data_IF_527330719307
#
_entry.id   IF_527330719307
#
_cell.length_a   1.000
_cell.length_b   1.000
_cell.length_c   1.000
_cell.angle_alpha   90.00
_cell.angle_beta   90.00
_cell.angle_gamma   90.00
#
_symmetry.space_group_name_H-M   'P 1'
#
loop_
_entity.id
_entity.type
_entity.pdbx_description
1 polymer ?
#
# COMPACT_ATOMS: atom_id res chain seq x y z
N UNK A 1 0.55 5.23 -21.28
CA UNK A 1 1.49 6.21 -20.60
C UNK A 1 1.27 6.02 -19.16
N UNK A 2 3.05 5.35 -19.43
CA UNK A 2 3.38 5.81 -17.59
C UNK A 2 2.66 6.80 -16.86
N UNK A 3 1.88 6.65 -16.00
CA UNK A 3 1.00 7.77 -15.13
C UNK A 3 1.93 8.13 -14.24
N UNK A 4 3.32 7.95 -13.63
CA UNK A 4 4.08 8.71 -12.95
C UNK A 4 5.41 8.53 -13.24
N UNK A 5 6.10 9.25 -12.81
CA UNK A 5 7.44 9.69 -13.03
C UNK A 5 8.54 8.61 -12.65
N UNK A 6 9.43 7.72 -13.02
CA UNK A 6 10.61 7.09 -12.39
C UNK A 6 10.87 7.87 -10.74
N UNK A 7 11.02 9.02 -10.66
CA UNK A 7 11.12 9.96 -9.17
C UNK A 7 10.10 9.09 -7.99
N UNK A 8 8.76 9.31 -8.65
CA UNK A 8 7.48 8.93 -7.91
C UNK A 8 7.27 7.39 -7.20
N UNK A 9 7.96 6.44 -8.54
CA UNK A 9 7.69 5.49 -8.40
C UNK A 9 8.51 4.97 -7.23
N UNK A 10 10.08 5.54 -7.18
CA UNK A 10 11.34 5.32 -6.20
C UNK A 10 10.93 5.26 -5.01
N UNK A 11 9.84 6.85 -4.76
CA UNK A 11 9.97 7.12 -3.38
C UNK A 11 8.66 6.63 -2.86
N UNK A 12 7.58 5.82 -3.79
CA UNK A 12 6.81 5.41 -3.16
C UNK A 12 6.84 3.81 -3.20
N UNK A 13 8.06 2.99 -3.54
CA UNK A 13 8.71 1.83 -3.61
C UNK A 13 9.09 1.98 -2.06
N UNK A 14 9.69 2.97 -1.68
CA UNK A 14 10.92 2.90 -0.56
C UNK A 14 9.20 3.42 0.57
N UNK A 15 8.26 3.83 0.53
CA UNK A 15 7.82 3.86 1.30
C UNK A 15 6.49 2.64 1.70
N UNK A 16 6.44 1.97 0.50
CA UNK A 16 5.50 0.95 0.56
C UNK A 16 6.73 -0.28 1.09
N UNK A 17 7.93 -0.72 0.66
CA UNK A 17 9.15 -1.06 1.69
C UNK A 17 9.20 -1.14 3.12
N UNK A 18 8.91 0.07 3.25
CA UNK A 18 9.37 0.52 4.49
C UNK A 18 8.01 0.41 5.82
N UNK A 19 6.43 -0.24 4.84
CA UNK A 19 5.27 -0.38 5.85
C UNK A 19 5.42 -1.65 5.30
N UNK A 20 5.79 -2.43 4.71
CA UNK A 20 5.48 -4.20 4.67
C UNK A 20 6.35 -4.56 5.72
N UNK A 21 7.53 -4.08 6.05
CA UNK A 21 8.53 -3.94 7.31
C UNK A 21 7.84 -3.49 8.45
N UNK A 22 7.34 -2.92 8.51
CA UNK A 22 6.03 -2.56 9.80
C UNK A 22 5.42 -3.16 10.32
N UNK A 23 4.46 -3.44 9.24
CA UNK A 23 2.71 -4.55 9.26
C UNK A 23 4.06 -6.22 10.01
N UNK A 24 4.90 -6.22 8.89
CA UNK A 24 5.17 -8.13 9.27
C UNK A 24 6.11 -7.88 10.53
N UNK A 25 6.47 -7.03 11.46
CA UNK A 25 7.47 -6.81 12.67
C UNK A 25 6.03 -6.53 13.92
N UNK A 26 4.72 -6.45 13.27
CA UNK A 26 3.77 -5.89 14.47
C UNK A 26 2.76 -7.66 13.99
N UNK A 27 2.31 -8.14 12.91
CA UNK A 27 1.85 -9.37 12.88
C UNK A 27 2.04 -10.55 13.84
N UNK A 28 2.98 -10.77 13.76
CA UNK A 28 3.36 -12.04 14.65
C UNK A 28 3.66 -11.44 16.33
N UNK A 29 3.38 -10.34 16.78
CA UNK A 29 2.98 -9.61 17.95
C UNK A 29 1.31 -10.00 18.54
N UNK A 30 0.53 -10.47 17.30
CA UNK A 30 -0.60 -10.89 17.67
C UNK A 30 -1.21 -12.58 17.34
N UNK A 31 -1.78 -12.86 18.18
CA UNK A 31 -2.01 -14.69 18.05
C UNK A 31 -3.36 -14.90 16.90
N UNK A 32 -2.57 -15.81 16.02
CA UNK A 32 -3.27 -15.96 14.69
C UNK A 32 -4.76 -16.24 15.07
N UNK A 33 -5.33 -16.35 14.42
CA UNK A 33 -6.88 -16.15 14.34
C UNK A 33 -7.48 -15.28 15.38
N UNK A 34 -6.66 -14.08 15.38
CA UNK A 34 -7.18 -12.72 15.67
C UNK A 34 -7.42 -11.45 14.57
N UNK A 35 -8.34 -11.25 14.82
CA UNK A 35 -8.90 -9.73 13.77
C UNK A 35 -7.77 -8.92 13.74
N UNK A 36 -6.85 -9.05 14.06
CA UNK A 36 -5.47 -7.76 14.15
C UNK A 36 -4.46 -8.70 13.34
N UNK A 37 -4.71 -10.17 13.88
CA UNK A 37 -3.61 -10.59 13.10
C UNK A 37 -3.99 -11.04 10.97
N UNK A 38 -4.94 -11.32 11.09
CA UNK A 38 -6.06 -11.25 9.65
C UNK A 38 -5.73 -10.16 9.32
N UNK A 39 -5.91 -8.91 10.05
CA UNK A 39 -5.94 -7.27 8.65
C UNK A 39 -4.96 -6.81 8.43
N UNK A 40 -3.78 -7.55 9.83
CA UNK A 40 -1.96 -7.47 9.02
C UNK A 40 -1.68 -8.39 8.04
N UNK A 41 -2.20 -9.25 7.79
CA UNK A 41 -2.04 -10.75 6.79
C UNK A 41 -2.12 -9.82 5.66
N UNK A 42 -3.68 -9.50 5.50
CA UNK A 42 -4.31 -9.17 4.46
C UNK A 42 -3.64 -7.58 3.93
N UNK A 43 -3.31 -6.45 4.76
CA UNK A 43 -2.08 -5.71 4.26
C UNK A 43 -1.16 -5.73 3.73
N UNK A 44 -0.40 -6.59 4.55
CA UNK A 44 1.18 -7.44 3.71
C UNK A 44 1.00 -7.83 2.33
N UNK A 45 -0.15 -8.42 2.20
CA UNK A 45 -0.64 -8.72 0.89
C UNK A 45 -1.28 -8.33 0.18
N UNK A 46 -1.74 -7.36 0.54
CA UNK A 46 -1.84 -6.36 -0.71
C UNK A 46 -0.72 -4.97 -0.97
N UNK A 47 0.37 -4.97 -0.02
CA UNK A 47 1.61 -4.25 0.21
C UNK A 47 2.42 -4.53 -0.75
N UNK A 48 2.58 -6.32 -0.77
CA UNK A 48 3.10 -6.95 -1.89
C UNK A 48 3.10 -6.95 -3.16
N UNK A 49 1.76 -6.94 -3.79
CA UNK A 49 0.83 -6.48 -5.01
C UNK A 49 1.59 -5.33 -5.05
N UNK A 50 1.34 -4.22 -4.28
CA UNK A 50 1.36 -2.51 -4.96
C UNK A 50 2.95 -2.78 -4.89
N UNK A 51 3.89 -3.52 -4.71
CA UNK A 51 5.32 -3.50 -4.57
C UNK A 51 6.03 -4.10 -5.97
N UNK A 52 5.33 -5.17 -6.18
CA UNK A 52 5.33 -6.10 -7.61
C UNK A 52 5.26 -5.03 -8.90
N UNK A 53 3.69 -4.72 -9.19
CA UNK A 53 3.26 -3.30 -9.74
C UNK A 53 4.29 -2.13 -9.74
N UNK A 54 4.83 -1.87 -8.97
CA UNK A 54 5.63 -0.33 -8.62
C UNK A 54 6.88 -0.89 -9.59
N UNK A 55 7.16 -1.88 -9.50
CA UNK A 55 8.50 -2.33 -9.90
C UNK A 55 8.27 -2.78 -11.27
N UNK A 56 7.16 -2.95 -11.91
CA UNK A 56 6.90 -3.30 -13.23
C UNK A 56 7.05 -5.14 -12.79
N UNK A 57 6.63 -5.54 -12.11
CA UNK A 57 6.86 -7.20 -12.01
C UNK A 57 5.55 -7.13 -12.78
N UNK A 58 5.52 -8.42 -13.50
CA UNK A 58 4.44 -9.58 -13.70
C UNK A 58 3.68 -10.06 -12.38
N UNK A 59 2.36 -9.23 -12.38
CA UNK A 59 1.93 -9.59 -11.53
C UNK A 59 0.42 -11.11 -11.59
N UNK A 60 0.11 -11.27 -12.74
CA UNK A 60 -0.89 -12.29 -13.64
C UNK A 60 -0.24 -13.77 -13.08
N UNK A 61 0.72 -14.04 -13.01
CA UNK A 61 1.83 -15.02 -12.78
C UNK A 61 1.87 -15.62 -11.19
N UNK A 62 1.44 -14.48 -10.83
CA UNK A 62 1.53 -14.61 -8.78
C UNK A 62 -0.08 -14.68 -8.30
N UNK A 63 -1.04 -13.87 -8.63
CA UNK A 63 -2.08 -13.40 -7.97
C UNK A 63 -3.25 -13.39 -9.24
N UNK A 64 -4.32 -13.81 -8.59
CA UNK A 64 -5.47 -14.11 -9.22
C UNK A 64 -6.20 -12.72 -9.25
N UNK A 65 -7.31 -12.43 -10.49
CA UNK A 65 -7.51 -11.20 -10.12
C UNK A 65 -8.80 -10.57 -8.87
N UNK A 66 -9.02 -11.74 -8.01
CA UNK A 66 -9.93 -11.74 -7.55
C UNK A 66 -9.10 -10.81 -6.10
N UNK A 67 -7.64 -12.08 -5.99
CA UNK A 67 -6.79 -11.68 -5.07
C UNK A 67 -6.05 -9.67 -5.39
N UNK A 68 -6.23 -9.29 -6.31
CA UNK A 68 -6.00 -8.17 -6.88
C UNK A 68 -7.37 -7.28 -6.11
N UNK A 69 -8.27 -7.78 -6.49
CA UNK A 69 -9.81 -6.98 -5.97
C UNK A 69 -9.44 -6.41 -4.82
N UNK A 70 -9.38 -7.54 -3.84
CA UNK A 70 -8.83 -7.64 -2.24
C UNK A 70 -8.40 -6.54 -2.13
N UNK A 71 -6.70 -6.48 -2.58
CA UNK A 71 -5.74 -5.33 -1.97
C UNK A 71 -6.95 -4.77 -2.20
N UNK A 72 -7.79 -3.61 -3.06
CA UNK A 72 -7.95 -2.31 -3.18
C UNK A 72 -8.44 -1.89 -1.65
N UNK A 73 -9.19 -2.72 -0.70
CA UNK A 73 -9.95 -2.45 0.58
C UNK A 73 -8.69 -2.46 1.77
N UNK A 74 -7.57 -3.25 1.62
CA UNK A 74 -6.40 -2.89 2.41
C UNK A 74 -6.11 -1.47 2.29
N UNK A 75 -5.41 -0.79 1.19
CA UNK A 75 -4.73 -0.02 0.78
C UNK A 75 -5.78 1.12 0.65
N UNK A 76 -7.29 1.02 0.45
CA UNK A 76 -7.96 2.68 0.66
C UNK A 76 -7.83 2.84 2.27
N UNK A 77 -8.05 1.29 3.39
CA UNK A 77 -7.93 2.25 4.52
C UNK A 77 -6.28 2.22 4.96
N UNK A 78 -5.68 2.45 4.31
CA UNK A 78 -4.39 2.83 4.81
C UNK A 78 -4.48 4.52 4.26
N UNK A 79 -4.89 4.58 3.43
CA UNK A 79 -4.98 6.25 2.79
C UNK A 79 -6.22 6.76 3.72
N UNK A 80 -7.29 6.15 3.94
CA UNK A 80 -8.24 6.74 4.66
C UNK A 80 -8.05 7.35 6.33
N UNK A 81 -7.31 5.86 7.28
CA UNK A 81 -6.24 6.14 8.32
C UNK A 81 -5.40 7.16 8.38
N UNK A 82 -4.24 7.13 7.61
CA UNK A 82 -3.43 8.57 7.13
C UNK A 82 -4.10 9.91 6.86
N UNK A 83 -5.10 9.96 6.04
CA UNK A 83 -5.69 11.08 5.98
C UNK A 83 -6.15 11.79 7.06
N UNK A 84 -7.03 11.24 8.00
CA UNK A 84 -7.62 11.55 9.28
C UNK A 84 -6.28 11.59 10.48
N UNK A 85 -5.19 11.14 10.87
CA UNK A 85 -3.75 11.43 10.96
C UNK A 85 -3.27 12.38 10.48
N UNK A 86 -3.01 13.37 9.38
CA UNK A 86 -2.50 14.43 8.76
C UNK A 86 -2.95 15.05 9.23
N UNK A 87 -4.47 15.39 9.48
CA UNK A 87 -5.65 16.09 9.73
C UNK A 87 -5.21 16.89 11.10
N UNK A 88 -4.57 16.01 12.20
CA UNK A 88 -4.46 15.62 13.24
C UNK A 88 -2.76 16.99 13.74
N UNK A 89 -1.48 16.87 12.72
CA UNK A 89 -0.62 17.86 12.49
C UNK A 89 -0.88 19.08 11.50
N UNK A 90 0.19 19.93 12.06
CA UNK A 90 0.26 21.51 11.23
C UNK A 90 0.94 21.23 9.82
N UNK A 91 0.50 21.37 8.50
CA UNK A 91 1.39 21.79 7.50
C UNK A 91 2.96 21.81 7.79
N UNK A 92 3.92 21.36 7.27
CA UNK A 92 5.13 21.41 7.01
C UNK A 92 5.93 20.86 8.31
N UNK A 93 4.93 19.87 8.96
CA UNK A 93 5.98 19.18 10.46
C UNK A 93 6.17 17.87 9.71
N UNK A 94 7.20 17.47 10.51
CA UNK A 94 7.69 15.80 9.86
C UNK A 94 6.56 14.93 9.91
N UNK A 95 5.79 14.70 10.79
CA UNK A 95 4.40 14.05 10.95
C UNK A 95 3.45 13.91 9.93
N UNK A 96 3.35 15.88 9.25
CA UNK A 96 2.56 15.68 7.88
C UNK A 96 2.98 15.41 7.34
N UNK A 97 4.08 15.86 6.46
CA UNK A 97 4.95 15.24 5.67
C UNK A 97 5.06 13.88 5.56
N UNK A 98 5.23 12.90 6.86
CA UNK A 98 5.83 11.61 6.77
C UNK A 98 3.95 10.92 6.32
N UNK A 99 3.08 11.74 6.32
CA UNK A 99 1.63 11.19 6.47
C UNK A 99 1.13 11.32 5.05
N UNK A 100 1.75 12.76 4.49
CA UNK A 100 0.99 12.70 2.60
C UNK A 100 2.46 11.91 1.99
N UNK A 101 3.14 11.57 2.53
CA UNK A 101 4.50 10.81 1.14
C UNK A 101 3.67 9.24 1.74
N UNK A 102 2.89 8.58 2.72
CA UNK A 102 2.58 7.50 2.72
C UNK A 102 1.01 7.26 1.83
N UNK A 103 0.11 8.44 1.76
CA UNK A 103 -1.49 9.03 0.91
C UNK A 103 -0.67 8.91 -0.30
N UNK A 104 0.27 9.54 -0.87
CA UNK A 104 0.76 9.55 -1.98
C UNK A 104 1.15 8.32 -2.45
N UNK A 105 2.30 7.44 -1.88
CA UNK A 105 2.53 5.93 -1.73
C UNK A 105 1.08 4.74 -1.95
N UNK A 106 0.02 5.03 -1.22
CA UNK A 106 -0.70 4.48 -1.97
C UNK A 106 -1.74 4.58 -2.27
N UNK A 107 -2.17 5.52 -2.93
CA UNK A 107 -2.81 6.18 -4.41
C UNK A 107 -2.49 5.61 -5.76
N UNK A 108 -0.70 6.07 -5.69
CA UNK A 108 0.17 5.35 -7.04
C UNK A 108 -0.32 3.82 -6.60
N UNK A 109 0.06 3.22 -5.73
CA UNK A 109 -0.29 1.88 -5.57
C UNK A 109 -1.64 1.19 -5.60
N UNK A 110 -2.94 1.91 -5.55
CA UNK A 110 -4.37 1.84 -5.62
C UNK A 110 -4.80 1.81 -7.13
N UNK A 111 -4.22 2.79 -7.74
CA UNK A 111 -4.29 3.61 -8.98
C UNK A 111 -3.30 1.86 -10.25
N UNK A 112 -2.25 1.71 -9.69
CA UNK A 112 -1.89 0.33 -10.13
C UNK A 112 -2.53 -0.54 -10.49
N UNK A 113 -2.99 -0.73 -9.39
CA UNK A 113 -4.02 -2.42 -8.99
C UNK A 113 -5.08 -1.68 -9.40
N UNK A 114 -5.73 -0.80 -9.57
CA UNK A 114 -7.48 -0.87 -10.58
C UNK A 114 -6.61 -0.60 -11.62
N UNK A 115 -5.81 -0.09 -12.58
CA UNK A 115 -5.65 -0.56 -14.04
C UNK A 115 -5.27 -1.92 -14.09
N UNK A 116 -4.45 -2.68 -13.57
CA UNK A 116 -4.14 -4.00 -13.55
C UNK A 116 -5.26 -4.80 -13.36
N UNK A 117 -6.55 -4.49 -12.99
CA UNK A 117 -6.90 -5.08 -12.92
C UNK A 117 -8.55 -5.35 -14.04
N UNK A 118 -8.28 -4.35 -14.86
CA UNK A 118 -9.23 -3.57 -15.92
C UNK A 118 -7.73 -3.67 -17.00
N UNK A 119 -6.85 -4.67 -16.98
CA UNK A 119 -6.37 -4.89 -18.16
C UNK A 119 -6.91 -6.01 -18.43
N UNK A 120 -7.40 -6.33 -19.71
CA UNK A 120 -7.92 -7.16 -20.66
C UNK A 120 -7.50 -8.20 -20.63
#
# INVERSE_FOLDING_TARGET
MNTYSNEELMEALKVVISTISKCEKMQPKFPEGTSQHTLLKNRIKALYISKSLITGENVTDKYTKEELAEALAPISSIISKCEKAQQKFKEGTAHHTRFKNIIKAMNISKQLITDEINKN
#
